data_IF_887726650679
#
_entry.id   IF_887726650679
#
_cell.length_a   1.000
_cell.length_b   1.000
_cell.length_c   1.000
_cell.angle_alpha   90.00
_cell.angle_beta   90.00
_cell.angle_gamma   90.00
#
_symmetry.space_group_name_H-M   'P 1'
#
loop_
_entity.id
_entity.type
_entity.pdbx_description
1 polymer ?
#
# COMPACT_ATOMS: atom_id res chain seq x y z
N UNK A 1 -22.23 -13.50 11.60
CA UNK A 1 -21.79 -11.54 11.05
C UNK A 1 -22.01 -12.43 9.47
N UNK A 2 -22.52 -11.84 8.59
CA UNK A 2 -22.15 -11.15 7.12
C UNK A 2 -21.80 -10.31 6.33
N UNK A 3 -21.23 -10.14 5.80
CA UNK A 3 -20.04 -9.22 5.75
C UNK A 3 -19.54 -8.99 4.01
N UNK A 4 -20.31 -8.08 3.38
CA UNK A 4 -19.66 -7.73 2.05
C UNK A 4 -18.74 -6.86 2.08
N UNK A 5 -17.70 -7.06 1.17
CA UNK A 5 -16.19 -6.10 1.11
C UNK A 5 -16.39 -5.71 -0.50
N UNK A 6 -16.37 -4.25 -0.36
CA UNK A 6 -16.08 -4.11 -1.84
C UNK A 6 -14.51 -3.84 -2.25
N UNK A 7 -13.98 -4.53 -3.03
CA UNK A 7 -12.36 -4.01 -3.32
C UNK A 7 -12.43 -4.33 -4.58
N UNK A 8 -11.64 -3.21 -4.99
CA UNK A 8 -11.20 -3.48 -6.72
C UNK A 8 -9.74 -2.99 -7.12
N UNK A 9 -8.82 -3.07 -8.37
CA UNK A 9 -8.36 -2.78 -8.82
C UNK A 9 -7.14 -2.61 -8.46
N UNK A 10 -6.18 -2.37 -7.81
CA UNK A 10 -4.49 -2.81 -7.14
C UNK A 10 -4.64 -3.79 -5.98
N UNK A 11 -3.27 -3.93 -5.46
CA UNK A 11 -3.27 -4.55 -3.88
C UNK A 11 -3.56 -4.26 -3.40
N UNK A 12 -3.24 -2.43 -3.17
CA UNK A 12 -3.37 -1.14 -2.33
C UNK A 12 -4.96 -1.13 -1.79
N UNK A 13 -5.65 -1.81 -2.67
CA UNK A 13 -7.23 -1.85 -2.28
C UNK A 13 -8.01 -2.97 -1.55
N UNK A 14 -6.89 -4.32 -1.76
CA UNK A 14 -7.89 -5.90 -1.78
C UNK A 14 -7.16 -6.11 -0.59
N UNK A 15 -5.54 -6.11 -0.44
CA UNK A 15 -5.13 -6.54 1.19
C UNK A 15 -5.81 -5.95 1.89
N UNK A 16 -5.83 -4.80 2.42
CA UNK A 16 -6.67 -3.96 3.51
C UNK A 16 -7.91 -4.62 3.85
N UNK A 17 -8.85 -5.13 2.25
CA UNK A 17 -10.12 -6.00 2.37
C UNK A 17 -10.27 -7.29 3.19
N UNK A 18 -8.85 -7.96 2.67
CA UNK A 18 -8.55 -9.27 3.15
C UNK A 18 -8.29 -9.36 4.56
N UNK A 19 -7.19 -8.60 5.08
CA UNK A 19 -7.15 -8.49 6.67
C UNK A 19 -7.98 -8.14 7.11
N UNK A 20 -9.48 -7.21 6.73
CA UNK A 20 -10.21 -6.80 7.28
C UNK A 20 -10.83 -8.35 7.70
N UNK A 21 -11.57 -9.18 6.29
CA UNK A 21 -12.06 -10.60 6.49
C UNK A 21 -11.29 -10.93 7.27
N UNK A 22 -9.84 -11.71 7.15
CA UNK A 22 -9.10 -12.33 8.14
C UNK A 22 -9.23 -12.02 9.59
N UNK A 23 -9.77 -10.47 9.87
CA UNK A 23 -9.93 -10.02 10.98
C UNK A 23 -11.35 -10.81 11.97
N UNK A 24 -12.28 -10.60 11.34
CA UNK A 24 -13.33 -10.87 11.61
C UNK A 24 -14.17 -12.32 11.33
N UNK A 25 -13.36 -13.06 10.57
CA UNK A 25 -13.08 -14.55 10.57
C UNK A 25 -13.09 -15.21 12.44
N UNK A 26 -11.56 -14.20 12.42
CA UNK A 26 -10.91 -14.64 13.84
C UNK A 26 -11.49 -14.17 15.11
N UNK A 27 -12.49 -13.35 14.81
CA UNK A 27 -13.34 -13.10 16.00
C UNK A 27 -14.63 -13.80 16.04
N UNK A 28 -15.00 -13.78 14.78
CA UNK A 28 -16.47 -14.64 14.59
C UNK A 28 -16.43 -15.49 13.75
N UNK A 29 -15.94 -16.98 13.79
CA UNK A 29 -15.64 -18.32 13.16
C UNK A 29 -16.58 -18.51 12.25
N UNK A 30 -18.15 -18.29 12.39
CA UNK A 30 -19.25 -18.49 11.32
C UNK A 30 -19.30 -17.17 10.90
N UNK A 31 -18.41 -16.47 10.69
CA UNK A 31 -18.89 -15.09 9.89
C UNK A 31 -18.95 -15.86 8.24
N UNK A 32 -20.05 -15.03 7.58
CA UNK A 32 -20.10 -15.21 5.84
C UNK A 32 -19.49 -14.24 5.72
N UNK A 33 -18.32 -13.52 4.67
CA UNK A 33 -18.13 -13.28 3.85
C UNK A 33 -17.58 -13.12 2.90
N UNK A 34 -18.31 -11.93 1.55
CA UNK A 34 -17.95 -12.23 0.07
C UNK A 34 -17.42 -10.78 -0.30
N UNK A 35 -16.77 -11.12 -0.94
CA UNK A 35 -16.05 -9.87 -2.04
C UNK A 35 -17.14 -9.56 -3.04
N UNK A 36 -17.30 -8.44 -3.45
CA UNK A 36 -17.67 -7.90 -5.08
C UNK A 36 -16.82 -7.16 -5.37
N UNK A 37 -16.08 -7.48 -6.79
CA UNK A 37 -15.57 -6.88 -7.23
C UNK A 37 -15.53 -6.75 -8.87
N UNK A 38 -14.61 -6.28 -9.36
CA UNK A 38 -14.58 -6.50 -11.09
C UNK A 38 -14.01 -7.69 -11.84
N UNK A 39 -14.22 -7.81 -12.89
CA UNK A 39 -13.56 -9.09 -14.16
C UNK A 39 -12.62 -8.86 -14.39
N UNK A 40 -11.78 -7.74 -13.98
CA UNK A 40 -10.46 -7.11 -15.03
C UNK A 40 -9.22 -6.67 -14.04
N UNK A 41 -9.83 -6.79 -12.00
CA UNK A 41 -8.43 -6.32 -11.67
C UNK A 41 -7.98 -7.54 -10.58
N UNK A 42 -7.06 -7.30 -10.26
CA UNK A 42 -5.76 -8.20 -9.42
C UNK A 42 -7.25 -8.78 -8.07
N UNK A 43 -8.13 -8.60 -7.80
CA UNK A 43 -9.49 -9.27 -7.39
C UNK A 43 -9.55 -10.57 -7.60
N UNK A 44 -9.83 -10.68 -8.78
CA UNK A 44 -9.65 -11.86 -9.55
C UNK A 44 -8.74 -13.31 -9.42
N UNK A 45 -7.48 -12.99 -8.91
CA UNK A 45 -6.62 -13.91 -8.44
C UNK A 45 -6.47 -13.62 -6.45
N UNK A 46 -6.14 -12.50 -5.79
CA UNK A 46 -6.12 -12.52 -4.98
C UNK A 46 -7.14 -12.70 -3.88
N UNK A 47 -8.16 -12.83 -3.95
CA UNK A 47 -9.57 -12.75 -3.21
C UNK A 47 -9.74 -14.40 -2.95
N UNK A 48 -9.71 -14.68 -4.32
CA UNK A 48 -10.13 -16.16 -4.34
C UNK A 48 -8.85 -17.52 -3.87
N UNK A 49 -7.54 -16.96 -3.97
CA UNK A 49 -6.49 -16.90 -3.11
C UNK A 49 -6.04 -16.93 -1.71
N UNK A 50 -7.26 -16.14 -1.29
CA UNK A 50 -7.24 -15.94 0.23
C UNK A 50 -8.57 -16.63 0.91
N UNK A 51 -9.07 -17.47 -0.20
CA UNK A 51 -10.33 -18.51 0.22
C UNK A 51 -11.30 -18.00 0.62
N UNK A 52 -11.94 -16.78 0.05
CA UNK A 52 -13.13 -15.83 -0.29
C UNK A 52 -13.62 -16.12 -1.65
N UNK A 53 -14.92 -16.01 -1.61
CA UNK A 53 -15.59 -15.85 -2.55
C UNK A 53 -15.63 -14.35 -3.15
N UNK A 54 -15.76 -14.25 -4.41
CA UNK A 54 -15.47 -13.34 -5.38
C UNK A 54 -17.00 -13.18 -6.38
N UNK A 55 -17.95 -12.25 -5.88
CA UNK A 55 -19.07 -11.83 -7.10
C UNK A 55 -18.39 -10.73 -7.46
N UNK A 56 -18.76 -10.44 -8.88
CA UNK A 56 -17.91 -9.59 -10.11
C UNK A 56 -19.41 -8.99 -10.21
N UNK A 57 -19.21 -7.06 -10.80
CA UNK A 57 -20.29 -6.44 -11.35
C UNK A 57 -19.86 -5.54 -12.34
N UNK A 58 -20.25 -5.50 -13.24
CA UNK A 58 -19.41 -4.61 -14.20
C UNK A 58 -19.75 -2.78 -13.71
N UNK A 59 -18.31 -1.82 -13.10
CA UNK A 59 -18.41 -0.83 -12.55
C UNK A 59 -16.76 0.17 -13.19
N UNK A 60 -16.88 1.56 -13.31
CA UNK A 60 -16.06 2.00 -13.77
C UNK A 60 -15.40 3.30 -13.51
N UNK A 61 -14.34 3.56 -13.17
CA UNK A 61 -13.87 4.71 -13.39
C UNK A 61 -14.58 5.84 -13.85
N UNK A 62 -15.28 7.21 -13.23
CA UNK A 62 -15.31 8.32 -13.97
C UNK A 62 -14.55 9.26 -14.26
N UNK A 63 -14.38 9.83 -15.69
CA UNK A 63 -13.51 10.94 -15.52
C UNK A 63 -14.60 12.22 -16.37
N UNK A 64 -13.56 12.75 -16.11
CA UNK A 64 -14.56 14.52 -15.86
C UNK A 64 -14.66 14.60 -17.77
N UNK A 65 -13.67 13.99 -18.41
CA UNK A 65 -14.18 13.76 -20.11
C UNK A 65 -15.72 13.93 -20.32
N UNK A 66 -15.98 14.73 -21.07
CA UNK A 66 -17.23 14.14 -22.19
C UNK A 66 -17.05 13.98 -22.95
N UNK A 67 -17.10 12.48 -23.17
CA UNK A 67 -16.96 11.50 -24.20
C UNK A 67 -18.05 10.09 -24.59
N UNK A 68 -17.42 10.20 -25.80
CA UNK A 68 -19.00 8.78 -26.16
C UNK A 68 -18.70 7.36 -25.18
N UNK A 69 -17.01 7.55 -24.90
CA UNK A 69 -16.72 5.87 -24.02
C UNK A 69 -16.72 6.90 -22.37
N UNK A 70 -17.05 7.46 -22.36
CA UNK A 70 -17.29 8.03 -20.57
C UNK A 70 -19.33 8.01 -20.75
N UNK A 71 -19.55 8.16 -21.72
CA UNK A 71 -21.07 7.68 -21.23
C UNK A 71 -21.06 6.33 -20.98
N UNK A 72 -20.85 5.54 -21.71
CA UNK A 72 -21.03 4.10 -21.98
C UNK A 72 -20.53 3.51 -20.70
N UNK A 73 -18.90 4.29 -19.84
CA UNK A 73 -18.74 3.50 -18.60
C UNK A 73 -19.71 4.08 -17.55
N UNK A 74 -20.24 5.53 -17.75
CA UNK A 74 -21.67 5.99 -16.72
C UNK A 74 -22.69 4.74 -16.98
N UNK A 75 -23.70 4.32 -18.33
CA UNK A 75 -24.16 3.53 -18.57
C UNK A 75 -23.81 2.38 -17.25
N UNK A 76 -23.00 1.92 -17.58
CA UNK A 76 -22.08 0.27 -17.13
C UNK A 76 -22.00 0.36 -15.88
N UNK A 77 -21.48 1.64 -15.17
CA UNK A 77 -21.23 1.87 -13.63
C UNK A 77 -23.07 2.06 -13.16
N UNK A 78 -23.98 2.31 -13.57
CA UNK A 78 -25.48 2.35 -13.45
C UNK A 78 -26.18 1.14 -13.60
N UNK A 79 -25.46 0.24 -14.05
CA UNK A 79 -26.18 -1.27 -14.42
C UNK A 79 -25.37 -1.87 -13.27
N UNK A 80 -24.06 -1.77 -12.89
CA UNK A 80 -23.27 -2.39 -11.80
C UNK A 80 -23.63 -2.19 -10.51
N UNK A 81 -24.74 -0.51 -10.34
CA UNK A 81 -25.53 -0.13 -9.23
C UNK A 81 -26.53 -1.38 -9.16
N UNK A 82 -27.16 -1.89 -10.28
CA UNK A 82 -28.73 -2.41 -10.67
C UNK A 82 -27.64 -3.91 -9.92
N UNK A 83 -26.94 -4.02 -10.18
CA UNK A 83 -26.54 -5.40 -10.00
C UNK A 83 -25.76 -5.38 -8.37
N UNK A 84 -25.19 -4.28 -8.12
CA UNK A 84 -24.76 -4.28 -6.44
C UNK A 84 -25.97 -4.72 -5.54
N UNK A 85 -27.37 -3.72 -6.08
CA UNK A 85 -28.09 -3.76 -5.15
C UNK A 85 -28.94 -5.29 -5.55
N UNK A 86 -28.89 -5.96 -6.43
CA UNK A 86 -29.52 -7.08 -6.55
C UNK A 86 -28.66 -8.45 -5.84
N UNK A 87 -27.21 -8.14 -5.75
CA UNK A 87 -27.05 -8.79 -4.80
C UNK A 87 -26.73 -8.98 -3.33
N UNK A 88 -26.64 -7.54 -2.92
CA UNK A 88 -27.06 -7.12 -1.77
C UNK A 88 -28.45 -7.72 -1.15
N UNK A 89 -29.61 -7.63 -1.96
CA UNK A 89 -30.70 -7.97 -1.33
C UNK A 89 -30.70 -9.83 -0.98
N UNK A 90 -29.99 -9.96 -2.10
CA UNK A 90 -30.07 -11.78 -1.83
C UNK A 90 -29.19 -11.71 -0.48
N UNK A 91 -28.05 -11.20 -0.51
CA UNK A 91 -27.63 -11.48 0.46
C UNK A 91 -27.58 -11.21 2.26
N UNK A 92 -28.17 -9.90 2.10
CA UNK A 92 -28.70 -9.84 2.99
C UNK A 92 -27.82 -9.13 4.59
N UNK A 93 -26.61 -8.64 4.07
CA UNK A 93 -25.64 -8.68 5.28
C UNK A 93 -25.65 -8.15 5.86
N UNK A 94 -25.28 -7.59 7.09
CA UNK A 94 -25.16 -6.68 8.02
C UNK A 94 -24.51 -5.77 8.03
N UNK A 95 -23.79 -5.51 7.41
CA UNK A 95 -22.48 -4.23 7.17
C UNK A 95 -21.91 -4.45 5.49
N UNK A 96 -21.91 -3.40 4.41
CA UNK A 96 -21.13 -3.14 3.28
C UNK A 96 -20.00 -2.46 3.72
N UNK A 97 -18.87 -2.81 3.79
CA UNK A 97 -17.18 -2.20 3.96
C UNK A 97 -16.57 -2.21 2.02
N UNK A 98 -15.98 -1.13 1.71
CA UNK A 98 -15.70 -0.97 0.81
C UNK A 98 -14.14 -0.46 0.88
N UNK A 99 -12.87 -1.21 0.96
CA UNK A 99 -11.56 -0.59 1.02
C UNK A 99 -10.68 -0.09 -0.19
N UNK A 100 -11.66 0.33 -1.59
CA UNK A 100 -10.97 1.35 -2.12
C UNK A 100 -11.42 0.45 -3.70
N UNK A 101 -10.78 1.64 -4.56
CA UNK A 101 -10.99 1.73 -6.30
C UNK A 101 -12.95 2.30 -6.51
N UNK A 102 -12.97 1.91 -7.65
CA UNK A 102 -14.29 3.16 -8.39
C UNK A 102 -15.82 1.44 -7.94
N UNK A 103 -15.02 0.24 -7.62
CA UNK A 103 -16.16 -0.25 -7.20
C UNK A 103 -16.92 0.06 -5.82
N UNK A 104 -16.28 0.54 -5.22
CA UNK A 104 -17.09 1.20 -4.08
C UNK A 104 -17.91 2.26 -4.10
N UNK A 105 -18.41 3.00 -5.25
CA UNK A 105 -19.24 3.43 -5.75
C UNK A 105 -20.60 2.92 -6.07
N UNK A 106 -20.67 1.97 -6.80
CA UNK A 106 -21.68 1.10 -7.00
C UNK A 106 -22.61 0.85 -5.65
N UNK A 107 -21.37 -0.28 -4.75
CA UNK A 107 -21.62 -0.85 -3.94
C UNK A 107 -22.08 -0.26 -2.82
N UNK A 108 -21.18 0.84 -2.18
CA UNK A 108 -21.87 1.51 -1.09
C UNK A 108 -23.15 2.52 -1.39
N UNK A 109 -23.44 3.06 -2.20
CA UNK A 109 -24.22 3.42 -3.05
C UNK A 109 -25.50 2.67 -3.06
N UNK A 110 -25.29 1.33 -3.23
CA UNK A 110 -26.70 0.13 -3.04
C UNK A 110 -26.71 -0.34 -1.68
N UNK A 111 -26.17 -0.01 -1.00
CA UNK A 111 -26.14 -0.56 0.38
C UNK A 111 -26.92 0.55 1.46
N UNK A 112 -26.43 1.82 0.37
CA UNK A 112 -26.80 2.81 1.72
C UNK A 112 -28.31 3.23 1.34
N UNK A 113 -29.22 2.32 -0.16
CA UNK A 113 -30.67 3.23 -0.83
C UNK A 113 -31.13 1.49 0.03
N UNK A 114 -30.29 0.24 0.56
CA UNK A 114 -31.06 -0.50 1.45
C UNK A 114 -31.09 -0.19 2.62
N UNK A 115 -30.77 0.43 2.90
CA UNK A 115 -30.15 0.76 4.74
C UNK A 115 -29.44 0.05 5.05
N UNK A 116 -28.78 -0.67 4.81
CA UNK A 116 -27.67 -1.12 4.91
C UNK A 116 -26.56 -0.98 6.19
N UNK A 117 -25.81 -0.90 7.07
CA UNK A 117 -24.66 -0.37 7.56
C UNK A 117 -23.62 -0.29 6.83
N UNK A 118 -22.91 0.81 6.53
CA UNK A 118 -21.65 1.27 5.54
C UNK A 118 -20.84 1.52 6.01
N UNK A 119 -19.24 1.24 5.66
CA UNK A 119 -18.00 1.37 6.30
C UNK A 119 -17.30 1.70 5.31
N UNK A 120 -16.64 2.95 5.41
CA UNK A 120 -15.28 3.21 4.20
C UNK A 120 -13.79 2.70 4.85
N UNK A 121 -12.94 2.25 3.98
CA UNK A 121 -11.34 1.84 4.75
C UNK A 121 -10.52 3.10 3.77
N UNK A 122 -10.14 4.35 4.01
CA UNK A 122 -8.91 5.42 3.38
C UNK A 122 -7.72 5.15 3.45
N UNK A 123 -7.18 4.22 2.72
CA UNK A 123 -5.46 3.98 2.87
C UNK A 123 -4.58 5.22 2.83
N UNK A 124 -5.08 6.37 1.61
CA UNK A 124 -3.85 7.30 1.62
C UNK A 124 -4.42 8.35 2.38
N UNK A 125 -3.15 9.39 2.41
CA UNK A 125 -3.35 11.09 3.55
C UNK A 125 -4.14 11.61 2.83
N UNK A 126 -4.38 11.78 1.41
CA UNK A 126 -4.91 12.24 0.75
C UNK A 126 -6.54 11.36 0.20
N UNK A 127 -7.67 11.60 0.64
CA UNK A 127 -8.48 10.67 0.53
C UNK A 127 -9.19 10.72 -1.24
N UNK A 128 -8.99 9.47 -1.91
CA UNK A 128 -9.51 9.39 -3.42
C UNK A 128 -10.93 10.12 -3.42
N UNK A 129 -11.29 9.94 -4.90
CA UNK A 129 -13.06 10.84 -5.53
C UNK A 129 -13.88 9.74 -4.38
N UNK A 130 -13.56 7.91 -4.64
CA UNK A 130 -14.85 7.75 -4.42
C UNK A 130 -14.93 7.93 -3.08
N UNK A 131 -14.21 7.95 -1.54
CA UNK A 131 -14.18 8.29 -0.73
C UNK A 131 -15.16 9.60 -0.55
N UNK A 132 -14.76 10.35 -1.11
CA UNK A 132 -15.01 12.08 -0.97
C UNK A 132 -16.77 12.38 -1.30
N UNK A 133 -16.81 11.46 -2.63
CA UNK A 133 -18.28 11.30 -3.21
C UNK A 133 -19.09 10.69 -2.39
N UNK A 134 -18.62 9.52 -1.68
CA UNK A 134 -19.67 8.26 -0.78
C UNK A 134 -19.82 9.00 0.65
N UNK A 135 -18.86 10.26 0.80
CA UNK A 135 -19.03 10.55 2.76
C UNK A 135 -19.97 10.93 3.47
N UNK A 136 -20.90 11.54 2.48
CA UNK A 136 -22.56 10.98 3.02
C UNK A 136 -23.67 9.95 3.25
N UNK A 137 -22.81 9.51 2.29
CA UNK A 137 -24.03 7.92 2.16
C UNK A 137 -23.14 6.99 2.97
N UNK A 138 -21.78 7.34 3.53
CA UNK A 138 -21.01 6.21 4.58
C UNK A 138 -21.51 6.48 6.03
N UNK A 139 -22.03 5.59 6.78
CA UNK A 139 -22.01 5.83 8.18
C UNK A 139 -20.73 5.82 8.81
N UNK A 140 -19.94 4.97 8.79
CA UNK A 140 -18.74 5.17 9.12
C UNK A 140 -17.15 5.08 8.27
N UNK A 141 -16.19 6.01 8.04
CA UNK A 141 -15.48 6.33 7.03
C UNK A 141 -13.59 6.35 8.24
N UNK A 142 -12.75 5.01 7.49
CA UNK A 142 -12.20 4.82 8.88
C UNK A 142 -10.86 5.08 7.75
N UNK A 143 -9.86 6.27 8.64
CA UNK A 143 -8.33 6.54 7.88
C UNK A 143 -7.27 6.10 8.25
N UNK A 144 -6.47 5.61 7.39
CA UNK A 144 -4.86 5.11 8.11
C UNK A 144 -3.95 6.31 8.49
N UNK A 145 -3.94 7.60 8.13
CA UNK A 145 -3.49 8.78 8.41
C UNK A 145 -4.43 9.95 8.87
N UNK A 146 -4.58 10.56 10.05
CA UNK A 146 -4.90 11.13 10.91
C UNK A 146 -5.64 12.74 9.90
N UNK A 147 -4.35 13.27 9.32
CA UNK A 147 -4.00 14.45 8.22
C UNK A 147 -5.08 13.85 7.34
N UNK A 148 -5.93 13.26 7.06
CA UNK A 148 -7.16 12.67 5.84
C UNK A 148 -8.20 12.79 6.98
N UNK A 149 -8.60 13.06 7.78
CA UNK A 149 -9.79 13.35 8.61
C UNK A 149 -10.35 14.75 8.42
N UNK A 150 -9.51 16.14 8.40
CA UNK A 150 -10.00 17.26 7.54
C UNK A 150 -10.25 17.14 6.45
N UNK A 151 -9.95 16.53 5.38
CA UNK A 151 -9.82 16.64 4.14
C UNK A 151 -11.21 15.47 3.72
N UNK A 152 -12.02 15.04 4.16
CA UNK A 152 -13.27 14.36 4.12
C UNK A 152 -14.44 14.91 4.92
N UNK A 153 -14.89 15.94 4.18
CA UNK A 153 -15.98 16.66 4.44
C UNK A 153 -17.34 16.15 4.03
N UNK A 154 -18.53 16.60 5.27
CA UNK A 154 -19.87 16.10 5.17
C UNK A 154 -19.74 14.48 5.75
N UNK A 155 -18.64 13.83 5.88
CA UNK A 155 -18.70 12.16 6.73
C UNK A 155 -19.83 12.60 7.71
N UNK A 156 -20.09 11.53 8.16
CA UNK A 156 -21.15 11.08 9.58
C UNK A 156 -20.09 11.48 10.83
N UNK A 157 -19.41 10.14 10.58
CA UNK A 157 -18.27 9.72 11.25
C UNK A 157 -17.01 9.01 10.83
N UNK A 158 -15.67 9.77 10.64
CA UNK A 158 -14.26 9.66 10.08
C UNK A 158 -13.84 9.43 11.72
N UNK A 159 -13.00 7.84 11.41
CA UNK A 159 -12.12 7.52 12.84
C UNK A 159 -10.18 6.86 12.33
N UNK A 160 -10.06 7.83 12.95
CA UNK A 160 -8.63 7.08 12.36
C UNK A 160 -8.32 6.05 13.41
N UNK A 161 -7.56 5.06 12.19
CA UNK A 161 -7.47 3.34 12.61
C UNK A 161 -6.38 2.99 12.31
N UNK A 162 -5.47 3.71 11.01
CA UNK A 162 -4.58 2.78 10.60
C UNK A 162 -4.56 1.61 9.28
N UNK A 163 -4.10 1.29 8.66
CA UNK A 163 -4.01 0.45 7.98
C UNK A 163 -3.94 -0.99 7.98
N UNK A 164 -4.33 -2.11 8.03
CA UNK A 164 -3.77 -3.18 8.65
C UNK A 164 -2.29 -3.37 7.40
N UNK A 165 -1.38 -3.81 7.80
CA UNK A 165 -0.28 -4.45 7.15
C UNK A 165 0.21 -5.77 7.39
N UNK A 166 1.09 -6.57 6.52
CA UNK A 166 1.31 -7.79 6.93
C UNK A 166 2.92 -7.87 7.75
N UNK A 167 4.03 -7.07 6.84
CA UNK A 167 4.55 -6.77 7.99
C UNK A 167 4.67 -6.03 8.78
N UNK A 168 5.28 -6.78 10.25
CA UNK A 168 5.56 -6.73 11.72
C UNK A 168 6.75 -6.49 12.16
N UNK A 169 7.01 -5.37 12.87
CA UNK A 169 8.24 -5.42 13.33
C UNK A 169 8.63 -6.85 14.63
N UNK A 170 9.63 -7.12 14.40
CA UNK A 170 10.38 -8.39 14.94
C UNK A 170 11.96 -7.41 15.83
N UNK A 171 11.78 -8.41 17.05
CA UNK A 171 12.66 -8.05 17.88
C UNK A 171 13.79 -9.08 17.09
N UNK A 172 14.98 -9.05 16.00
CA UNK A 172 16.06 -9.63 15.90
C UNK A 172 17.56 -9.13 16.93
N UNK A 173 18.12 -10.02 17.58
CA UNK A 173 19.66 -9.41 18.57
C UNK A 173 20.61 -9.27 17.14
N UNK A 174 21.31 -9.22 17.74
CA UNK A 174 22.35 -9.05 16.56
C UNK A 174 22.95 -9.86 15.57
N UNK A 175 23.23 -11.02 16.62
CA UNK A 175 23.59 -12.43 15.93
C UNK A 175 22.74 -12.76 15.16
N UNK A 176 21.26 -12.88 15.44
CA UNK A 176 20.15 -13.41 14.20
C UNK A 176 19.82 -12.58 12.59
N UNK A 177 20.35 -11.08 13.10
CA UNK A 177 20.75 -9.93 11.99
C UNK A 177 21.68 -10.70 11.32
N UNK A 178 22.97 -10.83 11.74
CA UNK A 178 23.74 -11.15 11.05
C UNK A 178 23.98 -12.34 10.10
N UNK A 179 23.41 -13.40 10.51
CA UNK A 179 23.19 -14.70 9.52
C UNK A 179 22.24 -14.25 8.88
N UNK A 180 20.75 -13.42 8.78
CA UNK A 180 20.21 -13.11 7.82
C UNK A 180 21.40 -12.54 6.80
N UNK A 181 21.85 -11.49 7.33
CA UNK A 181 22.86 -11.02 6.32
C UNK A 181 23.89 -11.69 5.74
N UNK A 182 24.05 -12.57 6.20
CA UNK A 182 25.55 -13.71 5.43
C UNK A 182 24.55 -14.32 4.90
N UNK A 183 23.53 -15.13 5.03
CA UNK A 183 22.52 -16.16 4.09
C UNK A 183 22.35 -15.23 3.03
N UNK A 184 22.39 -14.04 3.06
CA UNK A 184 22.02 -13.13 1.33
C UNK A 184 23.58 -13.19 0.79
N UNK A 185 24.41 -13.18 0.94
CA UNK A 185 25.89 -13.12 0.31
C UNK A 185 26.67 -11.49 1.07
N UNK A 186 25.53 -10.52 2.04
CA UNK A 186 26.27 -9.55 2.26
C UNK A 186 27.40 -9.30 3.27
N UNK A 187 28.09 -8.15 3.59
CA UNK A 187 28.61 -8.24 4.44
C UNK A 187 28.00 -7.78 6.10
N UNK A 188 28.01 -8.33 7.00
CA UNK A 188 27.07 -8.28 8.54
C UNK A 188 27.96 -7.13 9.16
N UNK A 189 28.87 -6.52 8.46
CA UNK A 189 29.39 -5.09 9.21
C UNK A 189 29.19 -3.79 8.53
N UNK A 190 28.52 -3.69 6.98
CA UNK A 190 28.52 -2.34 6.24
C UNK A 190 27.03 -2.60 6.34
N UNK A 191 26.39 -1.18 6.58
CA UNK A 191 25.02 -0.96 6.47
C UNK A 191 24.35 -1.27 4.80
N UNK A 192 23.27 -1.78 5.14
CA UNK A 192 22.44 -2.03 4.21
C UNK A 192 21.38 -0.94 3.76
N UNK A 193 21.29 -0.74 2.63
CA UNK A 193 19.62 -0.12 2.24
C UNK A 193 19.00 -0.91 1.19
N UNK A 194 17.69 -0.88 1.46
CA UNK A 194 16.60 -1.52 0.75
C UNK A 194 16.06 -0.66 -0.32
N UNK A 195 16.00 -0.98 -1.72
CA UNK A 195 15.46 -0.72 -2.78
C UNK A 195 14.41 -1.49 -3.45
N UNK A 196 12.76 -0.43 -3.68
CA UNK A 196 12.22 -1.24 -4.32
C UNK A 196 10.88 -0.47 -4.69
N UNK A 197 10.91 -0.41 -6.22
CA UNK A 197 9.88 -0.15 -6.57
C UNK A 197 8.14 -0.12 -6.43
N UNK A 198 7.76 -1.02 -6.19
CA UNK A 198 6.70 -1.86 -5.35
C UNK A 198 6.45 -3.38 -6.20
N UNK A 199 5.50 -3.81 -6.14
CA UNK A 199 5.28 -5.56 -7.25
C UNK A 199 5.62 -5.34 -8.69
N UNK A 200 5.30 -4.44 -9.32
CA UNK A 200 5.71 -3.73 -10.74
C UNK A 200 7.58 -3.88 -10.94
N UNK A 201 8.48 -3.03 -10.14
CA UNK A 201 9.06 -1.86 -9.91
C UNK A 201 9.07 -0.91 -10.52
N UNK A 202 10.10 0.14 -10.47
CA UNK A 202 9.97 1.36 -10.70
C UNK A 202 11.13 1.53 -11.56
N UNK A 203 10.66 2.08 -13.11
CA UNK A 203 12.38 2.21 -14.06
C UNK A 203 13.23 3.28 -13.82
N UNK A 204 11.95 4.39 -13.02
CA UNK A 204 13.45 5.65 -12.54
C UNK A 204 14.33 5.91 -11.47
N UNK A 205 13.44 4.14 -10.75
CA UNK A 205 14.55 4.24 -9.20
C UNK A 205 15.31 3.25 -9.94
N UNK A 206 15.13 2.30 -10.58
CA UNK A 206 15.68 0.87 -11.20
C UNK A 206 17.30 1.83 -12.13
N UNK A 207 16.89 2.99 -12.63
CA UNK A 207 17.68 3.63 -13.51
C UNK A 207 18.82 4.17 -12.68
N UNK A 208 18.20 4.73 -11.83
CA UNK A 208 18.87 5.70 -10.90
C UNK A 208 19.94 4.43 -9.72
N UNK A 209 19.83 3.59 -9.68
CA UNK A 209 20.54 2.47 -9.18
C UNK A 209 21.62 1.78 -10.51
N UNK A 210 20.79 1.85 -11.57
CA UNK A 210 21.99 1.53 -12.49
C UNK A 210 22.87 2.34 -12.69
N UNK A 211 23.31 3.95 -12.50
CA UNK A 211 23.62 4.59 -12.68
C UNK A 211 24.79 4.59 -11.59
N UNK A 212 24.39 4.21 -10.08
CA UNK A 212 24.96 4.31 -9.15
C UNK A 212 26.17 2.81 -8.97
N UNK A 213 25.60 1.84 -9.77
CA UNK A 213 26.81 0.72 -10.10
C UNK A 213 27.64 1.06 -10.94
N UNK A 214 27.08 2.04 -12.41
CA UNK A 214 28.20 2.68 -13.26
C UNK A 214 29.22 3.35 -12.90
N UNK A 215 28.88 4.01 -11.62
CA UNK A 215 29.72 4.88 -10.95
C UNK A 215 30.73 4.35 -9.81
N UNK A 216 29.96 3.10 -9.46
CA UNK A 216 30.71 2.63 -8.17
C UNK A 216 30.94 3.18 -7.08
N UNK A 217 30.29 4.59 -6.72
CA UNK A 217 30.24 4.50 -5.68
C UNK A 217 29.28 4.35 -4.21
N UNK A 218 28.74 3.12 -4.46
CA UNK A 218 28.24 2.47 -3.41
C UNK A 218 29.36 1.75 -2.62
N UNK A 219 30.35 2.79 -2.46
CA UNK A 219 31.60 1.60 -1.48
C UNK A 219 31.60 1.59 0.20
N UNK A 220 30.67 2.49 0.50
CA UNK A 220 30.45 2.31 1.98
C UNK A 220 28.94 1.61 2.69
N UNK A 221 28.60 1.16 1.50
CA UNK A 221 26.96 0.58 1.83
C UNK A 221 26.59 -0.45 0.86
N UNK A 222 26.24 -1.44 1.44
CA UNK A 222 25.25 -2.29 0.86
C UNK A 222 24.00 -2.24 0.17
N UNK A 223 23.50 -2.58 -0.76
CA UNK A 223 21.98 -2.55 -1.37
C UNK A 223 21.31 -4.17 -1.27
N UNK A 224 20.25 -4.10 -1.05
CA UNK A 224 19.34 -5.17 -1.95
C UNK A 224 18.31 -4.59 -2.64
N UNK A 225 18.25 -4.94 -4.19
CA UNK A 225 17.19 -4.31 -4.53
C UNK A 225 16.19 -4.88 -5.38
N UNK A 226 15.31 -4.96 -5.09
CA UNK A 226 14.10 -5.49 -5.58
C UNK A 226 13.82 -5.01 -7.09
N UNK A 227 14.24 -5.46 -8.51
CA UNK A 227 14.20 -4.46 -9.46
C UNK A 227 12.56 -4.66 -10.40
N UNK A 228 11.64 -5.51 -10.02
CA UNK A 228 10.62 -6.07 -10.34
C UNK A 228 10.49 -7.43 -11.52
N UNK A 229 10.14 -8.10 -11.07
CA UNK A 229 9.94 -9.22 -12.43
C UNK A 229 10.15 -8.90 -14.00
N UNK A 230 9.34 -7.84 -14.48
CA UNK A 230 9.37 -7.55 -16.04
C UNK A 230 10.81 -6.69 -16.31
N UNK A 231 11.71 -5.93 -15.18
CA UNK A 231 12.10 -5.05 -15.53
C UNK A 231 14.03 -6.03 -15.01
N UNK A 232 13.96 -6.82 -14.39
CA UNK A 232 15.00 -7.87 -13.90
C UNK A 232 15.96 -8.33 -15.10
N UNK A 233 15.15 -9.25 -16.28
CA UNK A 233 15.71 -9.66 -17.61
C UNK A 233 16.36 -8.26 -18.27
N UNK A 234 15.28 -7.41 -18.53
CA UNK A 234 16.51 -6.14 -19.02
C UNK A 234 17.39 -5.42 -18.28
N UNK A 235 17.39 -5.60 -16.74
CA UNK A 235 18.29 -5.02 -16.14
C UNK A 235 19.76 -6.08 -16.04
N UNK A 236 19.62 -7.55 -16.01
CA UNK A 236 20.46 -8.64 -16.37
C UNK A 236 21.23 -8.29 -17.59
N UNK A 237 20.50 -8.41 -18.96
CA UNK A 237 20.90 -7.85 -20.10
C UNK A 237 21.74 -6.69 -20.47
N UNK A 238 21.38 -5.78 -19.77
CA UNK A 238 22.25 -4.21 -20.01
C UNK A 238 23.28 -4.38 -18.87
N UNK A 239 23.90 -5.23 -18.24
CA UNK A 239 24.74 -5.31 -17.30
C UNK A 239 25.51 -6.64 -17.46
N UNK A 240 25.01 -7.21 -18.48
CA UNK A 240 25.73 -8.68 -19.35
C UNK A 240 26.63 -7.95 -20.35
N UNK A 241 26.09 -7.04 -21.01
CA UNK A 241 26.39 -6.36 -22.12
C UNK A 241 27.63 -5.22 -21.62
N UNK A 242 27.70 -4.92 -20.90
CA UNK A 242 28.84 -4.21 -20.31
C UNK A 242 29.73 -4.95 -19.52
N UNK A 243 29.43 -6.38 -19.34
CA UNK A 243 30.25 -7.47 -19.10
C UNK A 243 30.81 -7.37 -17.48
N UNK A 244 29.42 -7.21 -16.96
CA UNK A 244 29.42 -7.41 -15.68
C UNK A 244 28.33 -8.49 -15.16
N UNK A 245 28.75 -9.81 -14.18
CA UNK A 245 27.32 -10.28 -13.77
C UNK A 245 27.05 -9.68 -12.80
N UNK A 246 25.42 -9.91 -13.19
CA UNK A 246 24.12 -9.68 -12.51
C UNK A 246 24.80 -9.76 -10.71
N UNK A 247 24.87 -11.50 -10.65
CA UNK A 247 25.47 -11.93 -9.26
C UNK A 247 26.45 -11.15 -8.84
N UNK A 248 27.40 -10.51 -9.66
CA UNK A 248 29.08 -10.37 -8.38
C UNK A 248 28.58 -8.89 -8.52
N UNK A 249 28.39 -8.16 -8.62
CA UNK A 249 28.13 -6.58 -8.78
C UNK A 249 28.49 -6.29 -6.74
N UNK A 250 29.73 -5.57 -6.88
CA UNK A 250 30.18 -5.25 -5.56
C UNK A 250 29.03 -4.39 -4.77
N UNK A 251 28.89 -5.14 -3.24
CA UNK A 251 27.96 -4.66 -2.33
C UNK A 251 26.50 -4.63 -3.44
N UNK A 252 26.31 -5.43 -3.84
CA UNK A 252 24.70 -5.45 -4.21
C UNK A 252 24.25 -7.00 -3.97
N UNK A 253 22.90 -6.55 -3.44
CA UNK A 253 21.56 -8.46 -4.31
C UNK A 253 20.75 -8.09 -4.86
N UNK A 254 20.85 -8.05 -6.18
CA UNK A 254 19.73 -7.70 -7.13
C UNK A 254 18.81 -8.93 -7.54
N UNK A 255 17.51 -8.77 -7.13
CA UNK A 255 16.41 -9.81 -6.84
C UNK A 255 15.68 -9.69 -8.32
N UNK A 256 14.64 -10.18 -8.61
CA UNK A 256 13.41 -9.59 -9.51
C UNK A 256 12.10 -9.60 -8.55
N UNK A 257 12.14 -10.12 -7.36
CA UNK A 257 10.85 -10.19 -6.59
C UNK A 257 11.55 -10.90 -4.97
N UNK A 258 11.19 -9.66 -3.92
CA UNK A 258 11.39 -10.32 -2.40
C UNK A 258 10.35 -10.78 -1.64
N UNK A 259 10.56 -12.17 -2.14
CA UNK A 259 9.60 -12.91 -1.07
C UNK A 259 9.27 -12.85 0.84
N UNK A 260 10.04 -12.31 1.17
CA UNK A 260 10.42 -12.67 2.64
C UNK A 260 10.62 -10.94 2.73
N UNK A 261 10.04 -10.16 2.27
CA UNK A 261 10.30 -9.03 2.79
C UNK A 261 10.26 -8.22 4.24
N UNK A 262 8.66 -8.57 5.13
CA UNK A 262 9.26 -8.76 6.49
C UNK A 262 10.65 -8.86 7.24
N UNK A 263 11.28 -9.69 6.48
CA UNK A 263 12.59 -10.08 7.47
C UNK A 263 13.59 -9.29 6.79
N UNK A 264 13.48 -9.04 5.44
CA UNK A 264 14.43 -7.73 4.94
C UNK A 264 14.31 -6.31 5.15
N UNK A 265 13.06 -5.93 5.73
CA UNK A 265 12.56 -4.71 5.98
C UNK A 265 12.80 -4.46 7.31
N UNK A 266 12.89 -5.40 8.42
CA UNK A 266 13.01 -5.21 9.43
C UNK A 266 14.78 -5.54 9.79
N UNK A 267 15.46 -5.98 9.38
CA UNK A 267 17.12 -6.17 8.99
C UNK A 267 17.84 -4.85 8.44
N UNK A 268 17.37 -4.15 7.43
CA UNK A 268 17.67 -2.84 6.99
C UNK A 268 18.07 -1.64 7.78
N UNK A 269 18.79 -0.58 7.32
CA UNK A 269 19.40 0.60 7.84
C UNK A 269 18.08 1.77 6.93
N UNK A 270 18.04 2.00 6.12
CA UNK A 270 17.29 2.91 4.74
C UNK A 270 16.64 1.94 4.04
N UNK A 271 15.30 2.44 3.65
CA UNK A 271 14.77 2.20 2.55
C UNK A 271 14.69 3.40 1.75
N UNK A 272 14.55 2.84 0.29
CA UNK A 272 14.33 3.77 -0.81
C UNK A 272 13.37 3.18 -1.57
N UNK A 273 12.01 3.54 -1.81
CA UNK A 273 10.69 2.97 -2.68
C UNK A 273 9.96 4.39 -3.04
N UNK A 274 8.84 3.86 -3.80
CA UNK A 274 7.63 4.55 -3.77
C UNK A 274 6.77 4.81 -2.76
N UNK A 275 5.78 5.85 -2.69
CA UNK A 275 5.27 6.20 -1.44
C UNK A 275 3.90 5.53 -1.72
N UNK A 276 3.76 4.56 -2.09
CA UNK A 276 2.25 3.77 -1.76
C UNK A 276 1.69 3.83 -0.18
N UNK A 277 0.74 3.83 0.17
CA UNK A 277 -0.04 3.99 1.28
C UNK A 277 0.51 2.76 2.37
N UNK A 278 0.36 1.30 1.89
CA UNK A 278 0.95 0.27 2.47
C UNK A 278 2.37 0.71 3.07
N UNK A 279 3.59 0.91 1.96
CA UNK A 279 5.00 1.00 2.14
C UNK A 279 5.34 2.29 3.52
N UNK A 280 4.16 3.20 3.04
CA UNK A 280 4.19 4.61 4.42
C UNK A 280 4.37 3.69 5.97
N UNK A 281 2.67 3.01 5.51
CA UNK A 281 2.47 1.94 7.43
C UNK A 281 3.77 1.04 7.62
N UNK A 282 4.19 0.60 6.73
CA UNK A 282 4.94 -0.72 7.18
C UNK A 282 6.51 0.02 7.76
N UNK A 283 6.94 0.89 6.99
CA UNK A 283 8.17 2.32 7.43
C UNK A 283 7.59 2.71 8.77
N UNK A 284 6.58 3.19 8.51
CA UNK A 284 6.71 4.04 9.70
C UNK A 284 6.13 3.04 11.44
N UNK A 285 5.69 1.21 10.99
CA UNK A 285 5.90 0.23 12.16
C UNK A 285 6.62 -0.12 12.44
N UNK A 286 8.13 -0.02 11.53
CA UNK A 286 8.76 -0.65 11.38
C UNK A 286 10.05 0.27 12.05
N UNK A 287 9.67 1.96 11.90
CA UNK A 287 10.46 2.94 12.42
C UNK A 287 12.03 3.10 11.58
N UNK A 288 11.98 2.98 10.36
CA UNK A 288 13.20 2.87 9.13
C UNK A 288 13.10 4.25 8.64
N UNK A 289 14.23 4.95 8.12
CA UNK A 289 14.75 5.74 7.67
C UNK A 289 14.26 5.37 6.39
N UNK A 290 13.53 6.72 5.55
CA UNK A 290 13.34 6.53 4.03
C UNK A 290 13.91 7.26 3.09
N UNK A 291 13.56 7.17 2.04
CA UNK A 291 13.86 8.15 0.88
C UNK A 291 12.69 7.44 -0.33
N UNK A 292 12.15 8.49 -0.21
CA UNK A 292 10.77 8.13 -0.79
C UNK A 292 10.81 9.04 -2.74
N UNK A 293 10.25 8.10 -3.60
CA UNK A 293 9.97 8.11 -4.57
C UNK A 293 8.58 8.74 -5.13
N UNK A 294 7.93 9.61 -5.03
CA UNK A 294 6.48 9.77 -5.13
C UNK A 294 6.23 9.13 -6.27
N UNK A 295 5.27 8.23 -7.31
CA UNK A 295 4.83 8.01 -8.46
C UNK A 295 4.27 9.44 -9.23
N UNK A 296 5.15 9.63 -9.83
CA UNK A 296 3.86 11.04 -10.63
C UNK A 296 2.51 10.35 -11.46
N UNK A 297 1.88 12.00 -11.72
CA UNK A 297 0.42 11.14 -12.11
C UNK A 297 0.08 10.12 -12.12
N UNK A 298 -0.39 9.76 -10.44
CA UNK A 298 -1.45 8.97 -10.17
C UNK A 298 -2.77 9.91 -9.65
N UNK A 299 -3.46 9.14 -9.34
CA UNK A 299 -4.90 10.07 -8.62
C UNK A 299 -4.75 11.13 -7.75
N UNK A 300 -4.92 12.34 -8.06
CA UNK A 300 -4.48 13.58 -6.73
C UNK A 300 -3.06 13.76 -6.15
N UNK A 301 -2.20 12.82 -6.99
CA UNK A 301 -0.86 12.99 -6.13
C UNK A 301 -0.78 12.26 -5.14
N UNK A 302 -1.74 11.38 -4.87
CA UNK A 302 -1.68 10.62 -3.09
C UNK A 302 -0.27 10.13 -2.79
N UNK A 303 0.49 9.88 -3.74
CA UNK A 303 1.65 9.24 -3.14
C UNK A 303 2.45 10.37 -2.59
N UNK A 304 2.60 11.88 -3.58
CA UNK A 304 3.29 12.82 -2.89
C UNK A 304 2.87 13.40 -1.61
N UNK A 305 0.92 13.11 -1.40
CA UNK A 305 0.79 13.48 0.31
C UNK A 305 0.86 12.25 1.31
N UNK A 306 1.03 11.10 0.44
CA UNK A 306 1.95 10.12 1.36
C UNK A 306 3.14 10.14 1.97
N UNK A 307 4.03 10.26 1.00
CA UNK A 307 5.60 10.57 1.70
C UNK A 307 5.42 12.19 2.45
N UNK A 308 4.69 12.98 2.27
CA UNK A 308 5.12 14.34 3.05
C UNK A 308 4.58 14.25 4.38
N UNK A 309 3.30 12.84 4.92
CA UNK A 309 3.09 12.81 6.34
C UNK A 309 4.17 11.81 6.66
N UNK A 310 5.76 11.40 6.01
CA UNK A 310 6.91 11.56 6.51
C UNK A 310 7.97 11.95 6.68
N UNK A 311 8.03 13.17 5.47
CA UNK A 311 8.64 13.96 5.62
C UNK A 311 8.34 14.89 6.56
N UNK A 312 7.51 15.34 6.67
CA UNK A 312 6.82 16.60 7.53
C UNK A 312 7.46 16.29 9.23
N UNK A 313 7.70 15.33 9.50
CA UNK A 313 8.44 14.35 10.71
C UNK A 313 9.89 14.38 10.74
N UNK A 314 10.32 14.76 9.66
CA UNK A 314 11.79 14.35 9.63
C UNK A 314 12.19 13.21 9.29
N UNK A 315 11.06 12.09 9.37
CA UNK A 315 11.28 10.47 9.11
C UNK A 315 11.78 9.98 7.74
N UNK A 316 11.52 10.56 6.78
CA UNK A 316 11.20 10.64 5.12
C UNK A 316 12.42 12.03 4.30
N UNK A 317 12.88 11.72 3.33
CA UNK A 317 13.71 12.36 2.07
C UNK A 317 12.75 12.14 0.95
N UNK A 318 12.47 13.29 0.72
CA UNK A 318 11.31 13.18 -0.38
C UNK A 318 11.95 13.51 -1.63
N UNK A 319 12.11 12.59 -2.65
CA UNK A 319 12.87 12.65 -3.97
C UNK A 319 11.98 12.80 -5.04
N UNK A 320 11.97 13.72 -6.06
CA UNK A 320 10.82 13.84 -6.96
C UNK A 320 11.06 12.79 -7.64
N UNK A 321 10.22 12.33 -9.01
CA UNK A 321 10.75 11.26 -9.87
C UNK A 321 11.34 11.93 -11.08
N UNK A 322 11.28 13.15 -11.43
CA UNK A 322 11.69 13.62 -12.63
C UNK A 322 12.67 14.38 -12.19
N UNK A 323 13.66 14.52 -11.43
CA UNK A 323 14.63 14.77 -10.74
C UNK A 323 15.48 13.94 -10.15
N UNK A 324 15.10 12.45 -9.82
CA UNK A 324 15.64 11.19 -9.73
C UNK A 324 17.16 10.89 -10.49
N UNK A 325 18.40 11.01 -10.41
CA UNK A 325 19.43 9.99 -10.87
C UNK A 325 20.09 9.50 -9.69
N UNK A 326 20.84 8.76 -10.47
CA UNK A 326 22.03 8.05 -9.11
C UNK A 326 23.07 9.22 -8.37
N UNK A 327 23.50 9.88 -8.77
CA UNK A 327 24.03 11.17 -8.03
C UNK A 327 23.48 11.70 -7.23
N UNK A 328 21.89 12.12 -7.69
CA UNK A 328 20.95 13.02 -5.97
C UNK A 328 20.89 11.52 -5.33
N UNK A 329 20.19 10.37 -5.68
CA UNK A 329 20.18 9.20 -4.92
C UNK A 329 20.96 8.79 -4.10
N UNK A 330 22.39 8.68 -4.83
CA UNK A 330 23.39 8.21 -3.78
C UNK A 330 24.06 9.19 -2.78
N UNK A 331 24.16 10.43 -2.91
CA UNK A 331 24.05 11.61 -2.14
C UNK A 331 23.39 11.52 -0.59
N UNK A 332 21.81 11.35 -1.29
CA UNK A 332 20.96 11.26 -0.33
C UNK A 332 20.82 9.71 0.76
N UNK A 333 21.34 8.77 0.34
CA UNK A 333 21.78 7.51 0.99
C UNK A 333 22.97 7.90 1.73
N UNK A 334 23.83 8.23 1.59
CA UNK A 334 25.66 8.55 2.30
C UNK A 334 25.01 9.29 3.45
N UNK A 335 24.23 10.80 3.11
CA UNK A 335 24.01 11.39 3.90
C UNK A 335 22.88 10.70 5.44
N UNK A 336 22.53 9.34 5.30
CA UNK A 336 21.35 8.95 6.60
C UNK A 336 22.13 7.84 6.72
N UNK A 337 22.17 7.02 6.08
CA UNK A 337 23.04 5.89 6.12
C UNK A 337 24.22 5.71 6.62
N UNK A 338 25.51 6.90 6.61
CA UNK A 338 26.44 6.88 7.20
C UNK A 338 26.68 7.46 8.13
N UNK A 339 25.58 8.29 8.37
CA UNK A 339 25.08 9.09 10.04
C UNK A 339 24.15 8.16 10.70
N UNK A 340 25.11 7.71 12.23
CA UNK A 340 23.97 7.09 12.95
C UNK A 340 23.23 7.49 13.58
N UNK A 341 23.75 9.26 13.83
CA UNK A 341 22.82 10.16 14.46
C UNK A 341 21.04 9.80 13.87
N UNK A 342 21.75 10.35 12.70
CA UNK A 342 20.60 11.07 11.19
C UNK A 342 19.54 9.71 11.08
N UNK A 343 20.37 8.47 11.24
CA UNK A 343 19.47 7.23 10.83
C UNK A 343 18.52 7.10 12.13
N UNK A 344 18.98 6.94 13.31
CA UNK A 344 18.49 6.77 14.57
C UNK A 344 17.23 7.76 14.89
N UNK A 345 17.46 9.14 14.58
CA UNK A 345 16.37 10.46 14.25
C UNK A 345 15.39 9.97 13.90
N UNK A 346 15.76 9.24 12.33
CA UNK A 346 14.57 9.78 11.41
C UNK A 346 13.80 7.95 12.02
N UNK A 347 14.31 7.27 11.70
CA UNK A 347 13.99 6.22 12.62
C UNK A 347 12.93 6.25 13.42
N UNK A 348 12.99 6.98 14.93
CA UNK A 348 12.37 7.63 15.80
C UNK A 348 11.31 8.42 15.55
N UNK A 349 11.56 9.03 14.50
CA UNK A 349 10.30 9.92 14.20
C UNK A 349 9.27 9.09 13.06
N UNK A 350 9.57 8.54 12.24
CA UNK A 350 9.10 7.16 11.70
C UNK A 350 7.89 6.40 12.60
N UNK A 351 8.19 6.05 13.79
CA UNK A 351 7.35 5.63 14.67
C UNK A 351 6.46 6.32 15.49
N UNK A 352 6.56 7.86 15.67
CA UNK A 352 5.68 8.77 15.96
C UNK A 352 4.14 8.14 15.08
N UNK A 353 3.95 8.08 13.98
CA UNK A 353 3.14 7.91 13.58
C UNK A 353 2.83 6.27 13.07
N UNK A 354 3.62 5.49 13.80
CA UNK A 354 3.32 4.10 13.93
C UNK A 354 1.90 3.80 14.41
N UNK A 355 0.81 2.70 13.89
CA UNK A 355 -0.07 2.14 14.15
C UNK A 355 -0.08 0.42 15.12
N UNK A 356 -0.59 1.01 16.29
CA UNK A 356 -0.33 -0.72 16.58
C UNK A 356 -2.25 -1.34 16.78
N UNK A 357 -2.52 -2.25 17.04
CA UNK A 357 -3.78 -3.16 16.91
C UNK A 357 -4.60 -2.46 15.80
N UNK A 358 -4.43 -2.72 14.63
CA UNK A 358 -5.11 -1.79 13.69
C UNK A 358 -6.32 -2.55 13.72
N UNK A 359 -6.24 -4.14 13.04
CA UNK A 359 -7.34 -5.07 13.28
C UNK A 359 -8.39 -5.28 14.25
N UNK A 360 -8.00 -4.65 15.59
CA UNK A 360 -8.92 -4.73 16.69
C UNK A 360 -9.63 -3.50 16.44
N UNK A 361 -9.16 -2.09 16.19
CA UNK A 361 -9.88 -1.06 16.11
C UNK A 361 -10.96 -0.86 14.84
N UNK A 362 -10.66 -1.54 13.76
CA UNK A 362 -11.37 -1.84 12.74
C UNK A 362 -12.40 -2.75 13.01
N UNK A 363 -12.05 -3.73 13.70
CA UNK A 363 -13.18 -4.74 14.33
C UNK A 363 -14.23 -4.02 15.15
N UNK A 364 -13.82 -3.19 15.97
CA UNK A 364 -14.46 -2.18 17.13
C UNK A 364 -15.79 -1.46 16.30
N UNK A 365 -14.76 -0.36 15.19
CA UNK A 365 -16.02 0.14 14.31
C UNK A 365 -16.72 -0.62 13.31
N UNK A 366 -16.22 -1.96 12.96
CA UNK A 366 -17.22 -2.68 12.34
C UNK A 366 -18.62 -2.72 13.38
N UNK A 367 -18.18 -3.33 14.64
CA UNK A 367 -19.19 -3.83 15.39
C UNK A 367 -20.28 -2.48 15.77
N UNK A 368 -19.69 -1.75 16.06
CA UNK A 368 -20.16 0.02 16.67
C UNK A 368 -21.35 0.07 15.52
N UNK A 369 -20.60 0.10 14.38
CA UNK A 369 -21.47 0.92 12.98
C UNK A 369 -22.92 -0.11 12.55
N UNK A 370 -22.82 -1.54 12.88
CA UNK A 370 -23.83 -2.42 12.58
C UNK A 370 -24.61 -2.04 13.91
N UNK A 371 -24.41 -1.71 15.05
CA UNK A 371 -25.43 -1.48 16.24
C UNK A 371 -25.89 0.05 15.95
N UNK A 372 -25.13 0.84 15.93
CA UNK A 372 -25.43 2.21 15.67
C UNK A 372 -26.91 2.16 14.46
N UNK A 373 -26.65 1.34 13.84
CA UNK A 373 -28.02 1.29 12.22
C UNK A 373 -28.96 0.79 12.52
N UNK A 374 -28.94 -0.41 13.59
CA UNK A 374 -29.96 -1.54 14.13
C UNK A 374 -31.00 -0.78 14.83
N UNK A 375 -30.33 0.10 16.01
CA UNK A 375 -31.09 0.89 16.77
C UNK A 375 -31.82 1.88 16.21
#
# INVERSE_FOLDING_TARGET
MKVVIAAAGTAGHINPGIAIAKKIQEEQKNSKIIFIGTTRGLENDLVPRAGYELKTIDAYGLSKKISIENIKKMIKTIKGFGEAKKILKELKPDIVIGTGGYICGATISAAHHLKIPTLLHESNAFPGKAVKLLAKKTDTILVSFEVAIERIKHAKNVVYTGTPVKIKKRNYNEQQKKEIIKKMGLNENMPIVLVFGGSQGARRINNAIMEIIESGKNEQYQVIWATGPKQYDVIKEQLENEHKNINHIKNMKILPYIYNMEEIMNIVDVIVARSGAMTITEISNLGKPSILVPLPNVSHDHQLYNAKVLENIKAAKIILDNTLDGEILNQNIEKIVLNKETCQEMGKNALKIATSDVEDKIYEQIIKTIHQKTS
#
